data_IF_548287100972
#
_entry.id   IF_548287100972
#
_cell.length_a   1.000
_cell.length_b   1.000
_cell.length_c   1.000
_cell.angle_alpha   90.00
_cell.angle_beta   90.00
_cell.angle_gamma   90.00
#
_symmetry.space_group_name_H-M   'P 1'
#
loop_
_entity.id
_entity.type
_entity.pdbx_description
1 polymer ?
#
# COMPACT_ATOMS: atom_id res chain seq x y z
N UNK A 1 -6.60 0.39 -6.79
CA UNK A 1 -6.17 -0.11 -5.04
C UNK A 1 -7.40 -1.37 -4.56
N UNK A 2 -6.24 -1.40 -3.34
CA UNK A 2 -7.27 -2.58 -2.89
C UNK A 2 -7.59 -2.27 -1.27
N UNK A 3 -8.98 -2.12 -0.75
CA UNK A 3 -9.19 -2.52 0.74
C UNK A 3 -9.39 -3.14 1.04
N UNK A 4 -9.12 -4.22 1.77
CA UNK A 4 -9.54 -5.35 1.74
C UNK A 4 -11.02 -5.33 3.14
N UNK A 5 -10.33 -4.79 4.46
CA UNK A 5 -11.69 -4.15 5.28
C UNK A 5 -12.93 -3.40 4.84
N UNK A 6 -12.71 -2.74 3.40
CA UNK A 6 -14.11 -2.34 3.09
C UNK A 6 -14.73 -2.74 1.84
N UNK A 7 -13.86 -4.45 1.64
CA UNK A 7 -14.59 -5.05 0.13
C UNK A 7 -14.22 -4.78 -1.20
N UNK A 8 -13.42 -3.48 -1.27
CA UNK A 8 -13.07 -3.22 -2.63
C UNK A 8 -11.93 -3.28 -3.15
N UNK A 9 -11.53 -4.47 -4.22
CA UNK A 9 -10.91 -4.49 -5.33
C UNK A 9 -11.02 -3.47 -6.45
N UNK A 10 -10.33 -2.66 -6.40
CA UNK A 10 -10.61 -1.99 -7.78
C UNK A 10 -9.13 -2.11 -8.50
N UNK A 11 -8.80 -3.21 -9.32
CA UNK A 11 -7.72 -3.81 -9.68
C UNK A 11 -8.14 -4.78 -11.10
N UNK A 12 -7.47 -4.73 -11.79
CA UNK A 12 -7.67 -6.01 -12.76
C UNK A 12 -7.45 -7.69 -12.28
N UNK A 13 -7.05 -7.56 -11.22
CA UNK A 13 -6.69 -8.53 -10.81
C UNK A 13 -7.69 -9.29 -9.84
N UNK A 14 -8.54 -10.27 -9.87
CA UNK A 14 -9.78 -10.56 -8.71
C UNK A 14 -8.80 -11.42 -7.50
N UNK A 15 -7.84 -11.92 -8.14
CA UNK A 15 -6.75 -12.80 -6.76
C UNK A 15 -6.99 -11.59 -5.55
N UNK A 16 -6.48 -10.66 -5.79
CA UNK A 16 -6.43 -9.78 -4.57
C UNK A 16 -7.75 -10.15 -3.56
N UNK A 17 -8.64 -10.01 -3.99
CA UNK A 17 -9.62 -10.32 -3.04
C UNK A 17 -9.42 -11.29 -2.10
N UNK A 18 -9.00 -12.67 -2.44
CA UNK A 18 -8.52 -13.64 -1.72
C UNK A 18 -7.63 -13.36 -0.56
N UNK A 19 -6.96 -12.41 -0.80
CA UNK A 19 -5.86 -11.94 0.52
C UNK A 19 -6.76 -12.06 1.75
N UNK A 20 -6.52 -12.03 2.84
CA UNK A 20 -6.46 -12.17 4.11
C UNK A 20 -6.20 -10.81 4.73
N UNK A 21 -7.59 -10.81 5.33
CA UNK A 21 -7.71 -9.15 6.08
C UNK A 21 -6.58 -9.58 7.06
N UNK A 22 -5.22 -7.73 6.88
CA UNK A 22 -4.70 -7.69 7.91
C UNK A 22 -4.05 -6.28 8.09
N UNK A 23 -3.22 -5.87 9.06
CA UNK A 23 -2.41 -5.06 8.79
C UNK A 23 -2.05 -4.11 8.31
N UNK A 24 -1.20 -4.87 7.38
CA UNK A 24 0.16 -4.22 6.34
C UNK A 24 -0.88 -3.25 5.44
N UNK A 25 -0.29 -2.02 5.13
CA UNK A 25 -1.04 -1.24 3.99
C UNK A 25 0.36 -1.09 3.11
N UNK A 26 0.03 -1.77 1.73
CA UNK A 26 1.47 -1.61 0.68
C UNK A 26 0.95 -0.36 -0.54
N UNK A 27 2.33 0.21 -0.04
CA UNK A 27 2.54 0.99 -1.55
C UNK A 27 3.57 0.77 -2.59
N UNK A 28 3.40 0.56 -3.55
CA UNK A 28 4.37 0.24 -4.70
C UNK A 28 3.89 1.17 -5.76
N UNK A 29 5.41 1.62 -5.87
CA UNK A 29 5.89 2.08 -7.64
C UNK A 29 5.49 1.21 -8.77
N UNK A 30 5.78 0.00 -8.18
CA UNK A 30 5.51 -1.12 -9.67
C UNK A 30 4.25 -1.79 -9.66
N UNK A 31 3.77 -1.93 -10.73
CA UNK A 31 2.28 -2.97 -10.41
C UNK A 31 3.05 -4.64 -10.46
N UNK A 32 3.97 -4.62 -11.55
CA UNK A 32 4.63 -6.27 -11.46
C UNK A 32 5.27 -6.78 -9.55
N UNK A 33 5.36 -5.27 -8.92
CA UNK A 33 6.31 -6.06 -7.75
C UNK A 33 5.06 -5.34 -6.38
N UNK A 34 3.63 -5.15 -7.00
CA UNK A 34 2.55 -4.94 -6.28
C UNK A 34 1.93 -6.93 -6.35
N UNK A 35 2.21 -7.11 -7.27
CA UNK A 35 1.10 -8.53 -7.86
C UNK A 35 2.62 -9.73 -7.21
N UNK A 36 3.28 -9.76 -7.36
CA UNK A 36 5.30 -10.38 -6.58
C UNK A 36 4.80 -10.60 -4.90
N UNK A 37 4.67 -9.35 -4.45
CA UNK A 37 4.21 -9.61 -3.10
C UNK A 37 2.54 -9.91 -2.66
N UNK A 38 2.18 -9.58 -3.66
CA UNK A 38 0.82 -10.05 -3.16
C UNK A 38 0.50 -12.02 -3.14
N UNK A 39 0.78 -12.38 -4.32
CA UNK A 39 0.88 -13.54 -4.91
C UNK A 39 1.76 -14.25 -3.64
N UNK A 40 2.84 -14.15 -3.30
CA UNK A 40 3.58 -14.05 -2.12
C UNK A 40 3.03 -14.20 -0.45
N UNK A 41 2.30 -12.98 -0.26
CA UNK A 41 1.65 -13.18 1.09
C UNK A 41 0.33 -13.88 0.65
N UNK A 42 -0.55 -13.69 -0.24
CA UNK A 42 -1.30 -14.73 -0.77
C UNK A 42 -0.93 -16.53 -0.24
N UNK A 43 -0.08 -16.66 -0.55
CA UNK A 43 0.41 -18.20 -0.17
C UNK A 43 1.07 -18.26 0.71
N UNK A 44 1.52 -17.62 1.63
CA UNK A 44 2.02 -17.63 2.96
C UNK A 44 1.05 -16.74 4.37
N UNK A 45 0.01 -17.02 3.72
CA UNK A 45 -1.50 -16.33 4.71
C UNK A 45 -1.16 -14.87 5.39
N UNK A 46 -0.35 -14.06 4.69
CA UNK A 46 -0.14 -12.69 5.16
C UNK A 46 -0.92 -12.05 4.89
N UNK A 47 -2.35 -10.93 5.71
CA UNK A 47 -3.09 -10.48 5.38
C UNK A 47 -2.57 -8.94 5.30
N UNK A 48 -3.71 -7.99 4.60
CA UNK A 48 -3.18 -6.40 4.14
C UNK A 48 -4.77 -5.59 4.64
N UNK A 49 -4.18 -4.54 4.80
CA UNK A 49 -5.44 -3.58 5.22
C UNK A 49 -6.04 -3.39 3.46
N UNK A 50 -4.74 -2.55 3.22
CA UNK A 50 -4.76 -1.77 1.42
C UNK A 50 -3.38 -2.44 1.06
N UNK A 51 -3.75 -2.16 -0.43
CA UNK A 51 -2.84 -2.20 -1.49
C UNK A 51 -2.78 -0.90 -1.94
N UNK A 52 -2.21 -0.06 -2.64
CA UNK A 52 -1.61 1.02 -3.60
C UNK A 52 -0.84 0.48 -4.85
N UNK A 53 -1.03 0.77 -5.86
CA UNK A 53 -0.31 1.03 -6.85
C UNK A 53 -0.74 2.60 -7.26
N UNK A 54 0.84 3.36 -6.96
CA UNK A 54 0.68 4.96 -6.91
C UNK A 54 1.64 5.01 -8.85
N UNK A 55 2.32 3.62 -9.20
CA UNK A 55 2.66 3.69 -11.15
C UNK A 55 3.60 5.41 -10.62
N UNK A 56 3.54 6.16 -11.76
CA UNK A 56 4.20 7.49 -12.43
C UNK A 56 4.06 8.92 -11.49
N UNK A 57 3.11 8.45 -10.41
CA UNK A 57 2.98 9.51 -9.19
C UNK A 57 2.54 10.71 -9.85
N UNK A 58 1.89 10.83 -10.76
CA UNK A 58 1.87 12.24 -11.56
C UNK A 58 0.99 13.36 -10.21
N UNK A 59 0.28 12.53 -9.59
CA UNK A 59 -1.09 13.63 -8.81
C UNK A 59 -0.67 13.54 -7.37
N UNK A 60 -0.11 12.05 -6.97
CA UNK A 60 -0.64 11.45 -5.77
C UNK A 60 0.65 10.47 -5.22
N UNK A 61 1.85 11.57 -4.55
CA UNK A 61 2.98 10.37 -4.17
C UNK A 61 2.81 9.92 -3.18
N UNK A 62 4.31 9.81 -2.31
CA UNK A 62 4.46 8.69 -1.24
C UNK A 62 4.06 9.62 0.02
N UNK A 63 4.74 10.23 0.19
CA UNK A 63 3.98 11.48 1.52
C UNK A 63 2.41 11.27 1.77
N UNK A 64 1.77 11.45 0.79
CA UNK A 64 0.17 11.53 0.79
C UNK A 64 -0.56 10.36 1.02
N UNK A 65 0.31 9.48 0.49
CA UNK A 65 -0.33 8.00 0.69
C UNK A 65 0.09 7.21 2.01
N UNK A 66 1.27 7.76 2.52
CA UNK A 66 2.18 7.62 4.24
C UNK A 66 0.80 8.48 5.03
N UNK A 67 0.27 9.81 5.18
CA UNK A 67 -0.34 10.27 5.73
C UNK A 67 -1.80 9.90 6.08
N UNK A 68 -2.40 9.03 4.46
CA UNK A 68 -3.55 8.83 4.02
C UNK A 68 -3.59 7.21 5.19
N UNK A 69 -2.64 6.33 5.02
CA UNK A 69 -2.36 5.11 5.96
C UNK A 69 -1.97 5.43 6.98
N UNK A 70 -1.63 6.65 7.72
CA UNK A 70 -1.18 6.83 9.10
C UNK A 70 -2.22 6.54 9.93
N UNK A 71 -3.81 7.62 9.04
CA UNK A 71 -4.77 7.68 10.04
C UNK A 71 -5.93 6.48 9.48
N UNK A 72 -5.32 5.60 8.92
CA UNK A 72 -6.48 4.50 8.68
C UNK A 72 -6.43 3.38 9.84
N UNK A 73 -7.58 3.24 10.80
CA UNK A 73 -7.54 2.08 11.40
C UNK A 73 -6.98 1.29 11.80
N UNK A 74 -7.35 0.28 10.24
CA UNK A 74 -7.15 -1.33 9.69
C UNK A 74 -5.46 -1.40 9.97
N UNK A 75 -4.42 -0.01 9.47
CA UNK A 75 -2.89 -0.43 9.09
C UNK A 75 -2.42 -0.18 10.31
N UNK A 76 -1.66 -1.14 10.71
CA UNK A 76 -0.35 -1.20 11.74
C UNK A 76 0.72 -0.96 11.19
N UNK A 77 1.60 -1.61 9.96
CA UNK A 77 2.35 -1.36 9.35
C UNK A 77 2.34 -0.93 7.94
N UNK A 78 3.24 0.36 7.44
CA UNK A 78 3.11 0.96 5.75
C UNK A 78 4.44 -0.15 5.32
N UNK A 79 4.00 -1.06 4.33
CA UNK A 79 5.39 -1.00 3.63
C UNK A 79 5.45 -0.50 2.28
N UNK A 80 6.56 -0.03 1.61
CA UNK A 80 6.70 0.73 0.47
C UNK A 80 7.73 -0.30 -0.31
N UNK A 81 7.56 -0.53 -1.41
CA UNK A 81 8.28 -0.80 -2.47
C UNK A 81 8.36 0.87 -3.09
N UNK A 82 9.52 1.39 -3.42
CA UNK A 82 9.99 2.59 -4.13
C UNK A 82 11.21 2.61 -4.71
N UNK A 83 11.28 3.15 -6.24
CA UNK A 83 12.51 2.99 -7.12
C UNK A 83 13.05 4.40 -6.81
N UNK A 84 12.58 5.55 -6.74
CA UNK A 84 13.13 6.93 -6.41
C UNK A 84 11.57 7.55 -5.65
N UNK A 85 12.51 8.67 -5.47
CA UNK A 85 11.27 9.82 -4.61
C UNK A 85 11.79 11.10 -4.84
N UNK A 86 10.84 11.80 -5.33
CA UNK A 86 11.14 13.64 -6.02
C UNK A 86 11.22 13.95 -4.87
N UNK A 87 10.79 14.69 -3.84
CA UNK A 87 10.44 14.35 -2.90
C UNK A 87 11.00 14.27 -1.42
N UNK A 88 11.80 13.86 -0.98
CA UNK A 88 12.41 13.19 0.36
C UNK A 88 12.35 13.65 1.44
N UNK A 89 12.32 14.45 1.54
CA UNK A 89 12.08 16.18 2.94
C UNK A 89 10.83 16.23 3.25
N UNK A 90 9.35 15.70 2.12
CA UNK A 90 8.30 15.75 2.84
C UNK A 90 7.90 14.04 2.93
N UNK A 91 8.44 13.18 2.50
CA UNK A 91 8.45 11.96 2.69
C UNK A 91 8.50 11.58 4.12
N UNK A 92 9.92 11.91 4.64
CA UNK A 92 10.38 12.17 5.85
C UNK A 92 9.80 12.92 7.24
N UNK A 93 9.58 14.39 6.78
CA UNK A 93 8.56 14.73 7.76
C UNK A 93 7.21 14.10 8.01
N UNK A 94 6.77 13.62 6.92
CA UNK A 94 5.45 13.53 6.88
C UNK A 94 5.44 12.28 8.09
N UNK A 95 6.72 10.96 7.51
CA UNK A 95 6.68 9.82 8.82
C UNK A 95 7.13 9.77 10.18
N UNK A 96 7.41 11.16 10.42
CA UNK A 96 7.62 11.54 11.86
C UNK A 96 6.33 11.95 12.94
N UNK A 97 5.63 11.88 11.71
CA UNK A 97 3.97 11.94 12.34
C UNK A 97 3.45 11.28 13.46
N UNK A 98 3.99 9.66 12.95
CA UNK A 98 3.17 8.39 12.81
C UNK A 98 3.81 8.26 14.42
N UNK A 99 2.75 8.10 15.67
CA UNK A 99 2.80 7.54 16.76
C UNK A 99 2.44 6.03 17.08
#
# INVERSE_FOLDING_TARGET
MINLHGHLNASFTPEFSLLPKGGIGLISQSGGMCHLISFLALRDGIGFSKIVGIGNRLNVDFAQMVDFLMQDPDTNVIAIYMKGVDNPKELINTTKLWR
#
